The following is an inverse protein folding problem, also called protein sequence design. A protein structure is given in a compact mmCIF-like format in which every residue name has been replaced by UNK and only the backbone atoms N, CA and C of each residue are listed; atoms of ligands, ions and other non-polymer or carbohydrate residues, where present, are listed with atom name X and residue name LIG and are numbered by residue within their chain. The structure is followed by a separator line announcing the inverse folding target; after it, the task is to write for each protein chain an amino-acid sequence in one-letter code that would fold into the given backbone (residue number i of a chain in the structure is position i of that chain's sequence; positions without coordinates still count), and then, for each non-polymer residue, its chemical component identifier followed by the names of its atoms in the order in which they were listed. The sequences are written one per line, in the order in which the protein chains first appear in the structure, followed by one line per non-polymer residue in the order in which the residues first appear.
data_IF_677333368133
#
_entry.id   IF_677333368133
#
_cell.length_a   1.000
_cell.length_b   1.000
_cell.length_c   1.000
_cell.angle_alpha   90.00
_cell.angle_beta   90.00
_cell.angle_gamma   90.00
#
_symmetry.space_group_name_H-M   'P 1'
#
loop_
_entity.id
_entity.type
_entity.pdbx_description
1 polymer ?
#
# COMPACT_ATOMS: atom_id res chain seq x y z
N UNK A 1 -1.42 5.38 -8.25
CA UNK A 1 -0.39 6.28 -7.37
C UNK A 1 -0.28 6.38 -6.01
N UNK A 2 1.28 6.18 -5.66
CA UNK A 2 2.03 6.29 -4.57
C UNK A 2 1.56 7.29 -3.64
N UNK A 3 0.55 8.08 -3.37
CA UNK A 3 0.46 9.30 -2.49
C UNK A 3 0.45 9.00 -1.29
N UNK A 4 0.73 9.77 -0.58
CA UNK A 4 0.41 9.46 1.09
C UNK A 4 -0.86 10.40 1.05
N UNK A 5 -1.44 9.49 2.27
CA UNK A 5 -2.75 10.06 2.99
C UNK A 5 -2.28 10.88 4.56
N UNK A 6 -3.22 11.72 4.48
CA UNK A 6 -3.47 12.54 6.07
C UNK A 6 -4.05 12.15 7.26
N UNK A 7 -3.88 12.23 8.20
CA UNK A 7 -4.31 11.39 9.30
C UNK A 7 -6.20 11.10 9.45
N UNK A 8 -6.54 12.69 8.53
CA UNK A 8 -8.20 13.08 8.88
C UNK A 8 -8.53 12.03 7.89
N UNK A 9 -8.02 12.29 6.17
CA UNK A 9 -8.62 11.22 5.38
C UNK A 9 -8.26 9.78 5.66
N UNK A 10 -7.24 9.50 6.45
CA UNK A 10 -7.31 8.32 6.78
C UNK A 10 -8.13 7.46 7.78
N UNK A 11 -8.85 8.53 8.65
CA UNK A 11 -9.80 8.57 9.38
C UNK A 11 -11.49 8.09 8.58
N UNK A 12 -11.23 9.37 7.74
CA UNK A 12 -12.32 8.90 6.96
C UNK A 12 -12.77 7.99 6.04
N UNK A 13 -11.10 7.31 5.51
CA UNK A 13 -11.36 5.80 4.23
C UNK A 13 -11.49 4.72 5.59
N UNK A 14 -11.39 4.53 6.81
CA UNK A 14 -11.20 3.50 8.17
C UNK A 14 -9.90 3.14 8.19
N UNK A 15 -8.79 3.71 7.71
CA UNK A 15 -7.17 3.19 7.85
C UNK A 15 -6.77 3.25 9.66
N UNK A 16 -7.17 4.34 9.92
CA UNK A 16 -6.92 4.64 11.40
C UNK A 16 -8.65 4.76 11.93
N UNK A 17 -8.19 4.61 13.53
CA UNK A 17 -9.69 4.07 14.21
C UNK A 17 -9.76 5.77 15.22
N UNK A 18 -8.73 6.28 15.06
CA UNK A 18 -8.72 8.07 15.97
C UNK A 18 -7.47 8.52 15.31
N UNK A 19 -7.66 9.62 16.05
CA UNK A 19 -6.73 10.87 15.80
C UNK A 19 -6.85 11.67 17.10
N UNK A 20 -5.43 11.61 17.56
CA UNK A 20 -4.99 12.40 19.18
C UNK A 20 -4.02 13.16 18.94
N UNK A 21 -3.76 13.90 19.90
CA UNK A 21 -2.64 14.72 19.84
C UNK A 21 -1.55 13.64 20.17
N UNK A 22 -0.36 14.48 19.81
CA UNK A 22 0.92 13.48 19.73
C UNK A 22 1.31 12.48 21.11
N UNK A 23 1.20 13.42 22.35
CA UNK A 23 1.13 13.55 23.43
C UNK A 23 0.31 12.36 24.03
N UNK A 24 -0.87 12.60 23.59
CA UNK A 24 -1.88 11.11 23.90
C UNK A 24 -1.58 9.93 22.94
N UNK A 25 -1.00 9.71 22.35
CA UNK A 25 -1.25 8.41 21.65
C UNK A 25 -0.77 7.53 21.86
N UNK A 26 0.16 7.14 22.54
CA UNK A 26 0.57 5.80 23.27
C UNK A 26 -0.46 5.73 24.68
N UNK A 27 -1.27 6.76 25.27
CA UNK A 27 -1.79 6.09 26.47
C UNK A 27 -3.36 6.14 25.39
N UNK A 28 -3.60 6.57 24.70
CA UNK A 28 -5.02 6.39 23.49
C UNK A 28 -5.03 4.74 23.26
N UNK A 29 -4.18 4.55 22.62
CA UNK A 29 -3.35 2.75 22.22
C UNK A 29 -3.73 2.10 23.24
N UNK A 30 -2.73 2.00 24.50
CA UNK A 30 -2.93 1.30 25.64
C UNK A 30 -4.27 1.22 26.16
N UNK A 31 -5.24 2.20 26.25
CA UNK A 31 -7.06 2.24 26.27
C UNK A 31 -7.44 1.12 25.36
N UNK A 32 -7.07 1.44 24.29
CA UNK A 32 -7.55 0.81 23.11
C UNK A 32 -7.40 -0.88 22.93
N UNK A 33 -6.52 -1.16 23.47
CA UNK A 33 -6.25 -2.70 23.65
C UNK A 33 -6.87 -2.88 24.67
N UNK A 34 -6.71 -2.41 25.73
CA UNK A 34 -7.39 -2.86 26.90
C UNK A 34 -8.76 -3.21 26.54
N UNK A 35 -9.47 -1.66 26.08
CA UNK A 35 -10.90 -1.84 25.69
C UNK A 35 -11.31 -3.15 24.44
N UNK A 36 -10.05 -3.87 23.70
CA UNK A 36 -10.19 -4.97 22.90
C UNK A 36 -10.22 -5.77 23.87
N UNK A 37 -8.93 -6.45 24.66
CA UNK A 37 -9.24 -6.97 25.94
C UNK A 37 -10.68 -7.54 26.87
N UNK A 38 -11.31 -6.02 27.01
CA UNK A 38 -12.81 -6.47 28.28
C UNK A 38 -13.81 -6.41 27.21
N UNK A 39 -13.33 -6.32 26.24
CA UNK A 39 -14.58 -6.45 24.76
C UNK A 39 -15.71 -5.83 24.67
N UNK A 40 -14.61 -4.15 25.48
CA UNK A 40 -15.54 -2.84 24.96
C UNK A 40 -15.80 -2.62 23.38
N UNK A 41 -14.61 -3.19 22.73
CA UNK A 41 -14.02 -2.58 21.47
C UNK A 41 -14.21 -4.24 20.62
N UNK A 42 -14.63 -4.10 19.38
CA UNK A 42 -14.24 -6.04 18.65
C UNK A 42 -13.09 -6.25 18.30
N UNK A 43 -12.28 -6.76 18.35
CA UNK A 43 -10.93 -7.53 17.59
C UNK A 43 -11.28 -7.86 16.39
N UNK A 44 -10.76 -7.02 15.48
CA UNK A 44 -11.06 -7.62 13.99
C UNK A 44 -9.75 -7.31 13.29
N UNK A 45 -10.09 -8.82 12.53
CA UNK A 45 -8.51 -9.17 11.35
C UNK A 45 -8.96 -8.71 10.31
N UNK A 46 -8.12 -7.36 10.08
CA UNK A 46 -8.36 -6.98 9.00
C UNK A 46 -8.50 -7.41 8.01
N UNK A 47 -7.57 -8.48 7.88
CA UNK A 47 -6.99 -9.39 6.58
C UNK A 47 -8.26 -10.49 5.94
N UNK A 48 -9.46 -10.68 6.63
CA UNK A 48 -10.84 -11.03 6.38
C UNK A 48 -11.68 -10.55 6.40
N UNK A 49 -11.65 -8.81 6.26
CA UNK A 49 -12.58 -7.67 6.20
C UNK A 49 -13.01 -7.60 4.74
N UNK A 50 -14.54 -7.71 4.77
CA UNK A 50 -14.92 -7.80 2.99
C UNK A 50 -16.52 -6.31 3.31
N UNK A 51 -16.00 -5.68 4.26
CA UNK A 51 -17.63 -4.87 4.36
C UNK A 51 -17.09 -3.29 3.23
N UNK A 52 -15.98 -3.31 2.92
CA UNK A 52 -15.73 -2.71 1.37
C UNK A 52 -15.17 -3.08 0.18
N UNK A 53 -15.28 -3.77 0.36
CA UNK A 53 -15.05 -4.81 -1.30
C UNK A 53 -16.61 -4.87 -2.33
N UNK A 54 -16.64 -4.35 -3.20
CA UNK A 54 -17.88 -4.51 -4.19
C UNK A 54 -18.28 -6.07 -4.78
N UNK A 55 -19.20 -6.21 -4.91
CA UNK A 55 -19.74 -7.24 -5.61
C UNK A 55 -18.42 -8.06 -6.34
N UNK A 56 -18.24 -9.17 -6.76
CA UNK A 56 -17.32 -9.69 -7.85
C UNK A 56 -17.50 -9.46 -8.71
N UNK A 57 -18.59 -9.18 -9.53
CA UNK A 57 -18.70 -8.95 -11.13
C UNK A 57 -17.98 -7.62 -11.12
N UNK A 58 -18.52 -6.12 -10.13
CA UNK A 58 -18.47 -4.84 -10.12
C UNK A 58 -16.86 -5.12 -10.15
N UNK A 59 -16.47 -5.68 -9.12
CA UNK A 59 -14.66 -5.62 -9.01
C UNK A 59 -14.22 -6.05 -9.70
N UNK A 60 -14.34 -7.09 -10.34
CA UNK A 60 -13.87 -7.21 -11.75
C UNK A 60 -13.77 -6.39 -13.25
N UNK A 61 -14.92 -5.74 -13.30
CA UNK A 61 -14.84 -4.48 -14.17
C UNK A 61 -14.15 -3.12 -13.75
N UNK A 62 -13.87 -3.16 -12.12
CA UNK A 62 -13.11 -2.01 -11.93
C UNK A 62 -11.74 -2.40 -12.11
N UNK A 63 -11.18 -3.82 -11.96
CA UNK A 63 -9.70 -4.23 -12.18
C UNK A 63 -9.39 -4.24 -13.69
N UNK A 64 -10.77 -4.46 -14.57
CA UNK A 64 -10.40 -4.17 -16.21
C UNK A 64 -10.07 -2.47 -16.42
N UNK A 65 -10.75 -1.82 -16.03
CA UNK A 65 -10.38 -0.97 -16.33
C UNK A 65 -9.27 -0.29 -15.83
N UNK A 66 -8.77 -0.45 -14.37
CA UNK A 66 -7.49 -0.13 -13.89
C UNK A 66 -6.12 -0.60 -14.49
N UNK A 67 -6.26 -2.34 -14.73
CA UNK A 67 -5.20 -1.89 -15.87
C UNK A 67 -5.18 -1.86 -17.20
N UNK A 68 -6.04 -1.18 -17.90
CA UNK A 68 -6.30 -0.23 -19.00
C UNK A 68 -5.81 1.40 -18.86
N UNK A 69 -5.94 1.56 -17.82
CA UNK A 69 -5.77 2.79 -17.62
C UNK A 69 -3.79 2.48 -16.84
N UNK A 70 -3.40 1.38 -16.15
CA UNK A 70 -1.59 1.52 -16.25
C UNK A 70 -1.08 1.18 -17.06
N UNK A 71 -1.72 0.73 -18.05
CA UNK A 71 -1.16 0.31 -19.22
C UNK A 71 -1.29 1.79 -20.19
N UNK A 72 -1.46 2.51 -20.04
CA UNK A 72 -1.98 3.65 -20.53
C UNK A 72 -0.68 4.97 -19.96
N UNK A 73 -1.06 4.51 -18.51
CA UNK A 73 0.04 5.60 -17.94
C UNK A 73 1.15 5.06 -17.93
N UNK A 74 1.91 4.11 -17.86
CA UNK A 74 2.72 3.54 -17.92
C UNK A 74 3.34 2.53 -18.63
N UNK A 75 3.26 1.95 -20.15
CA UNK A 75 3.26 1.30 -20.94
C UNK A 75 4.65 0.13 -20.90
N UNK A 76 5.68 0.63 -20.38
CA UNK A 76 6.91 0.66 -20.06
C UNK A 76 7.00 -0.64 -18.99
N UNK A 77 6.05 0.04 -17.96
CA UNK A 77 6.27 -0.69 -16.32
C UNK A 77 5.73 -1.97 -16.08
N UNK A 78 5.91 -3.01 -15.55
CA UNK A 78 5.33 -3.92 -15.74
C UNK A 78 4.53 -4.33 -14.51
N UNK A 79 5.12 -3.41 -13.21
CA UNK A 79 4.88 -3.87 -11.72
C UNK A 79 3.52 -3.55 -11.35
N UNK A 80 2.92 -2.04 -12.19
CA UNK A 80 1.64 -1.77 -11.83
C UNK A 80 0.64 -2.74 -12.12
N UNK A 81 0.85 -3.38 -13.09
CA UNK A 81 -0.51 -4.95 -14.05
C UNK A 81 -0.46 -5.58 -12.84
N UNK A 82 1.07 -6.28 -12.16
CA UNK A 82 1.45 -7.35 -11.29
C UNK A 82 0.37 -6.64 -9.88
N UNK A 83 0.82 -5.73 -9.43
CA UNK A 83 -0.20 -4.98 -8.22
C UNK A 83 -1.25 -5.25 -8.35
N UNK A 84 -2.04 -4.96 -9.53
CA UNK A 84 -3.62 -4.72 -9.86
C UNK A 84 -3.89 -6.72 -9.74
N UNK A 85 -3.03 -7.53 -10.22
CA UNK A 85 -3.92 -8.84 -10.34
C UNK A 85 -3.13 -9.84 -9.07
N UNK A 86 -2.61 -9.25 -8.08
CA UNK A 86 -2.22 -9.42 -7.17
C UNK A 86 -3.21 -9.02 -6.06
N UNK A 87 -3.66 -8.00 -6.48
CA UNK A 87 -5.13 -7.69 -5.47
C UNK A 87 -6.52 -8.59 -6.05
N UNK A 88 -6.26 -8.39 -7.32
CA UNK A 88 -7.76 -9.37 -7.96
C UNK A 88 -7.75 -10.84 -7.59
N UNK A 89 -6.16 -11.23 -7.11
CA UNK A 89 -6.38 -13.14 -6.75
C UNK A 89 -6.60 -12.83 -5.19
N UNK A 90 -6.65 -12.01 -4.52
CA UNK A 90 -7.28 -11.96 -3.00
C UNK A 90 -8.30 -12.09 -3.02
N UNK A 91 -9.32 -11.18 -3.70
CA UNK A 91 -10.78 -10.93 -3.85
C UNK A 91 -11.32 -12.21 -4.50
N UNK A 92 -10.99 -13.39 -5.53
CA UNK A 92 -11.37 -13.92 -6.19
C UNK A 92 -10.64 -15.24 -5.64
N UNK A 93 -9.34 -15.19 -5.19
CA UNK A 93 -9.45 -17.00 -4.49
C UNK A 93 -9.18 -16.51 -2.52
N UNK A 94 -9.52 -15.47 -2.24
CA UNK A 94 -9.67 -15.67 -0.58
C UNK A 94 -8.15 -14.77 -0.27
N UNK A 95 -8.27 -14.33 0.91
CA UNK A 95 -6.91 -13.23 1.35
C UNK A 95 -5.76 -13.82 1.57
N UNK A 96 -5.82 -15.06 1.66
CA UNK A 96 -4.13 -16.04 1.94
C UNK A 96 -3.96 -16.33 0.55
N UNK A 97 -4.58 -16.27 -0.76
CA UNK A 97 -4.07 -16.69 -1.75
C UNK A 97 -3.20 -16.00 -2.41
N UNK A 98 -4.20 -14.49 -1.76
CA UNK A 98 -3.63 -13.07 -2.10
C UNK A 98 -2.12 -12.67 -1.50
N UNK A 99 -1.94 -13.07 -0.46
CA UNK A 99 -0.52 -13.15 0.12
C UNK A 99 0.50 -14.02 -0.35
N UNK A 100 -0.03 -15.16 -1.21
CA UNK A 100 1.07 -16.14 -1.34
C UNK A 100 1.22 -15.41 -2.88
N UNK A 101 0.44 -14.84 -3.49
CA UNK A 101 0.53 -14.50 -4.63
C UNK A 101 1.40 -13.23 -4.92
N UNK A 102 1.09 -12.30 -4.08
CA UNK A 102 1.97 -10.93 -3.33
C UNK A 102 3.35 -11.37 -3.04
N UNK A 103 3.77 -12.35 -2.35
CA UNK A 103 5.14 -12.77 -1.94
C UNK A 103 5.79 -13.46 -3.23
N UNK A 104 4.95 -14.11 -4.21
CA UNK A 104 5.71 -14.56 -5.65
C UNK A 104 6.24 -13.24 -6.03
N UNK A 105 5.40 -12.60 -6.76
CA UNK A 105 5.30 -11.44 -7.72
C UNK A 105 6.46 -10.79 -7.32
N UNK A 106 6.13 -10.58 -5.71
CA UNK A 106 7.18 -9.19 -5.12
C UNK A 106 8.63 -9.83 -5.73
N UNK A 107 8.83 -11.31 -5.15
CA UNK A 107 10.14 -11.22 -5.65
C UNK A 107 10.47 -11.61 -7.27
N UNK A 108 9.69 -11.72 -8.07
CA UNK A 108 10.10 -11.78 -9.68
C UNK A 108 10.52 -10.27 -9.89
N UNK A 109 9.41 -8.92 -9.58
CA UNK A 109 9.76 -7.85 -9.34
C UNK A 109 11.04 -7.29 -9.11
N UNK A 110 11.22 -7.65 -7.72
CA UNK A 110 12.51 -7.32 -7.09
C UNK A 110 13.54 -7.64 -7.76
N UNK A 111 14.06 -8.72 -8.30
CA UNK A 111 15.30 -9.27 -9.39
C UNK A 111 15.38 -8.55 -11.21
N UNK A 112 13.72 -7.52 -11.36
CA UNK A 112 13.99 -6.82 -12.48
C UNK A 112 14.93 -5.72 -12.83
N UNK A 113 14.84 -5.59 -13.72
CA UNK A 113 16.16 -4.03 -14.38
C UNK A 113 14.98 -3.13 -13.73
N UNK A 114 13.85 -2.91 -14.28
CA UNK A 114 12.90 -1.98 -14.09
C UNK A 114 13.26 -1.24 -12.20
N UNK A 115 12.68 -2.60 -11.61
CA UNK A 115 13.13 -2.12 -10.16
C UNK A 115 14.32 -1.86 -9.53
N UNK A 116 15.65 -2.56 -10.40
CA UNK A 116 17.17 -2.04 -10.30
C UNK A 116 17.16 -0.42 -10.72
N UNK A 117 16.44 0.08 -11.65
CA UNK A 117 16.79 1.24 -12.37
C UNK A 117 16.23 2.15 -11.42
N UNK A 118 14.85 2.20 -11.23
CA UNK A 118 14.10 3.00 -9.82
C UNK A 118 14.75 3.29 -8.74
N UNK A 119 15.24 2.30 -8.17
CA UNK A 119 16.00 2.09 -7.31
C UNK A 119 17.57 3.21 -7.32
N UNK A 120 18.12 2.64 -8.26
CA UNK A 120 19.07 3.76 -8.83
C UNK A 120 18.58 5.45 -8.87
N UNK A 121 17.56 5.23 -9.87
CA UNK A 121 17.02 6.82 -9.88
C UNK A 121 16.97 7.69 -8.68
N UNK A 122 16.36 7.06 -7.64
CA UNK A 122 15.49 7.45 -6.13
C UNK A 122 16.90 7.68 -5.33
N UNK A 123 18.14 7.07 -5.25
CA UNK A 123 19.24 7.59 -4.75
C UNK A 123 20.32 8.51 -5.59
N UNK A 124 19.94 8.55 -7.04
CA UNK A 124 20.79 9.65 -7.90
C UNK A 124 19.90 10.60 -7.16
N UNK A 125 18.48 11.12 -7.71
CA UNK A 125 18.21 12.01 -7.11
C UNK A 125 18.26 12.95 -5.67
N UNK A 126 18.71 11.70 -4.77
CA UNK A 126 18.72 12.40 -3.58
C UNK A 126 20.71 12.98 -3.79
N UNK A 127 21.72 11.88 -4.13
CA UNK A 127 22.91 12.53 -4.42
C UNK A 127 23.23 14.11 -5.00
N UNK A 128 22.02 14.43 -5.56
CA UNK A 128 22.35 15.53 -6.17
C UNK A 128 22.24 17.03 -5.22
N UNK A 129 22.09 17.01 -3.85
CA UNK A 129 21.79 17.59 -3.25
C UNK A 129 23.44 17.90 -2.41
N UNK A 130 24.49 16.72 -2.80
CA UNK A 130 25.71 16.76 -2.11
C UNK A 130 26.75 17.43 -3.06
N UNK A 131 26.80 18.06 -3.51
CA UNK A 131 27.66 19.09 -4.05
C UNK A 131 29.25 19.22 -3.46
N UNK A 132 30.16 18.54 -3.96
CA UNK A 132 31.47 19.09 -3.41
C UNK A 132 31.73 20.36 -3.68
N UNK A 133 31.98 21.32 -2.77
CA UNK A 133 32.47 22.48 -3.53
C UNK A 133 34.26 22.44 -3.70
N UNK A 134 34.20 22.48 -4.69
CA UNK A 134 35.86 22.89 -5.76
C UNK A 134 36.17 23.94 -4.94
N UNK A 135 36.99 23.39 -4.14
CA UNK A 135 37.73 24.77 -3.05
C UNK A 135 38.78 24.82 -4.29
N UNK A 136 39.03 25.58 -4.59
CA UNK A 136 39.90 26.17 -6.19
C UNK A 136 39.54 26.90 -7.00
N UNK A 137 38.63 28.16 -6.87
CA UNK A 137 39.11 28.81 -7.64
C UNK A 137 39.19 30.39 -6.82
#
# INVERSE_FOLDING_TARGET
MSKPVKGEEALSLGLVDAIVSPDELVSTARRWALDILERRRPWVASLYKTDKIEPLGEAKEIFKFARAQARKQAPNLKHPIVCIDVIEAGIVSGPRAGLWKEAEDFQELLHSDTCKSLVHIFFAQRGTSRVLVVAGI
#
